data_IF_561992285303
#
_entry.id   IF_561992285303
#
_cell.length_a   1.000
_cell.length_b   1.000
_cell.length_c   1.000
_cell.angle_alpha   90.00
_cell.angle_beta   90.00
_cell.angle_gamma   90.00
#
_symmetry.space_group_name_H-M   'P 1'
#
loop_
_entity.id
_entity.type
_entity.pdbx_description
1 polymer ?
#
# COMPACT_ATOMS: atom_id res chain seq x y z
N UNK A 1 19.51 -0.98 -13.21
CA UNK A 1 18.20 -0.80 -13.93
C UNK A 1 16.78 -0.20 -12.71
N UNK A 2 16.62 1.49 -12.85
CA UNK A 2 15.67 1.68 -11.94
C UNK A 2 14.35 1.48 -13.02
N UNK A 3 13.54 0.92 -12.08
CA UNK A 3 12.05 0.40 -12.72
C UNK A 3 11.20 1.16 -11.78
N UNK A 4 10.25 1.85 -12.25
CA UNK A 4 9.12 2.56 -11.46
C UNK A 4 7.90 2.03 -11.69
N UNK A 5 7.03 1.42 -10.47
CA UNK A 5 5.45 1.24 -10.88
C UNK A 5 5.01 2.15 -10.21
N UNK A 6 3.46 1.99 -11.16
CA UNK A 6 2.62 3.54 -10.26
C UNK A 6 1.53 2.84 -10.09
N UNK A 7 0.56 2.87 -8.85
CA UNK A 7 -0.89 2.58 -9.12
C UNK A 7 -1.69 3.51 -8.55
N UNK A 8 -2.82 3.67 -8.88
CA UNK A 8 -3.72 4.55 -8.32
C UNK A 8 -5.35 4.00 -8.08
N UNK A 9 -6.27 3.99 -6.67
CA UNK A 9 -6.88 3.38 -6.31
C UNK A 9 -8.08 3.96 -5.90
N UNK A 10 -8.93 4.06 -5.75
CA UNK A 10 -10.56 4.87 -4.97
C UNK A 10 -11.68 4.12 -4.53
N UNK A 11 -12.13 4.43 -3.67
CA UNK A 11 -13.29 3.04 -3.07
C UNK A 11 -13.81 4.50 -2.44
N UNK A 12 -15.33 3.88 -2.17
CA UNK A 12 -16.46 4.45 -1.51
C UNK A 12 -16.75 3.63 0.07
N UNK A 13 -16.24 3.50 1.24
CA UNK A 13 -16.39 3.14 2.18
C UNK A 13 -18.23 3.64 3.08
N UNK A 14 -19.12 2.75 3.24
CA UNK A 14 -19.77 3.04 4.22
C UNK A 14 -20.03 2.86 5.06
N UNK A 15 -18.62 3.94 5.92
CA UNK A 15 -18.47 4.10 7.61
C UNK A 15 -18.13 5.74 7.37
N UNK A 16 -17.58 6.42 8.51
CA UNK A 16 -17.74 7.68 9.00
C UNK A 16 -16.15 7.65 9.04
N UNK A 17 -15.33 9.07 8.84
CA UNK A 17 -14.24 9.23 8.69
C UNK A 17 -13.15 8.56 10.14
N UNK A 18 -13.88 8.47 11.06
CA UNK A 18 -13.14 8.23 12.50
C UNK A 18 -13.38 6.80 12.47
N UNK A 19 -14.02 5.88 11.55
CA UNK A 19 -13.89 4.75 11.41
C UNK A 19 -12.79 4.04 10.46
N UNK A 20 -13.17 5.08 9.29
CA UNK A 20 -12.23 4.68 8.53
C UNK A 20 -10.38 4.83 8.82
N UNK A 21 -10.25 6.19 9.46
CA UNK A 21 -8.56 6.25 9.30
C UNK A 21 -7.94 5.66 9.53
N UNK A 22 -8.42 5.33 10.95
CA UNK A 22 -7.23 4.48 11.95
C UNK A 22 -7.34 2.89 11.53
N UNK A 23 -8.66 2.70 10.35
CA UNK A 23 -8.34 1.25 9.49
C UNK A 23 -7.06 1.14 8.76
N UNK A 24 -6.64 2.68 8.03
CA UNK A 24 -6.24 2.83 6.80
C UNK A 24 -4.87 3.23 7.48
N UNK A 25 -4.53 3.50 8.89
CA UNK A 25 -3.09 3.83 9.62
C UNK A 25 -2.44 3.13 9.90
N UNK A 26 -2.99 1.74 9.97
CA UNK A 26 -2.73 0.64 10.83
C UNK A 26 -2.25 -0.26 8.64
N UNK A 27 -0.59 -0.20 9.14
CA UNK A 27 0.15 -0.57 7.85
C UNK A 27 -0.07 -1.76 7.93
N UNK A 28 0.11 -2.61 8.76
CA UNK A 28 0.33 -4.64 9.20
C UNK A 28 -1.14 -4.61 8.57
N UNK A 29 -2.34 -4.27 8.99
CA UNK A 29 -3.43 -4.32 8.69
C UNK A 29 -4.03 -4.05 7.09
N UNK A 30 -3.66 -2.98 6.54
CA UNK A 30 -3.65 -2.52 5.26
C UNK A 30 -2.70 -3.54 4.13
N UNK A 31 -1.86 -3.26 4.82
CA UNK A 31 -0.82 -4.66 3.72
C UNK A 31 -0.97 -5.69 3.65
N UNK A 32 -2.05 -7.01 4.93
CA UNK A 32 -2.22 -7.94 4.96
C UNK A 32 -3.37 -7.82 3.63
N UNK A 33 -3.47 -7.56 3.13
CA UNK A 33 -4.83 -7.49 1.82
C UNK A 33 -3.92 -7.66 0.59
N UNK A 34 -2.43 -7.68 0.17
CA UNK A 34 -1.64 -7.18 -0.38
C UNK A 34 -1.12 -8.94 -0.95
N UNK A 35 -1.28 -9.49 -1.91
CA UNK A 35 -0.90 -11.10 -2.07
C UNK A 35 0.75 -11.29 -1.79
N UNK A 36 1.27 -9.99 -2.17
CA UNK A 36 2.46 -10.51 -2.49
C UNK A 36 3.35 -9.54 -1.02
N UNK A 37 2.84 -8.77 -0.04
CA UNK A 37 3.31 -8.64 1.20
C UNK A 37 3.73 -9.97 1.97
N UNK A 38 4.78 -10.01 2.61
CA UNK A 38 4.83 -11.30 3.71
C UNK A 38 4.53 -11.03 4.88
N UNK A 39 5.18 -9.85 5.11
CA UNK A 39 5.35 -9.13 6.59
C UNK A 39 5.10 -7.55 6.59
N UNK A 40 4.72 -7.48 7.60
CA UNK A 40 5.25 -5.86 7.67
C UNK A 40 5.75 -5.48 9.30
N UNK A 41 7.27 -5.32 9.54
CA UNK A 41 7.56 -4.88 10.73
C UNK A 41 7.84 -3.59 11.21
N UNK A 42 8.14 -3.71 12.38
CA UNK A 42 8.80 -2.43 13.33
C UNK A 42 9.95 -2.48 13.39
N UNK A 43 10.98 -1.91 13.01
CA UNK A 43 12.09 -1.36 13.07
C UNK A 43 12.31 -0.49 14.01
N UNK A 44 13.96 -1.32 14.79
CA UNK A 44 14.12 -0.13 15.75
C UNK A 44 14.74 1.35 15.52
N UNK A 45 14.57 1.49 14.11
CA UNK A 45 14.18 3.38 13.60
C UNK A 45 13.70 4.38 14.30
N UNK A 46 12.38 3.75 14.60
CA UNK A 46 11.17 4.39 15.55
C UNK A 46 10.45 5.07 14.67
N UNK A 47 9.27 4.67 13.64
CA UNK A 47 8.43 5.38 13.11
C UNK A 47 8.49 4.77 12.04
N UNK A 48 9.60 3.89 11.40
CA UNK A 48 10.04 3.25 10.54
C UNK A 48 9.63 1.49 10.25
N UNK A 49 9.02 1.41 9.27
CA UNK A 49 8.35 0.36 9.01
C UNK A 49 9.17 -0.35 8.14
N UNK A 50 9.52 -1.74 8.19
CA UNK A 50 9.98 -2.35 6.90
C UNK A 50 8.90 -3.74 6.25
N UNK A 51 8.52 -3.49 4.88
CA UNK A 51 7.48 -4.19 4.16
C UNK A 51 8.47 -4.67 3.58
N UNK A 52 7.91 -6.02 3.33
CA UNK A 52 8.72 -7.65 2.71
C UNK A 52 7.76 -8.18 1.87
N UNK A 53 8.19 -7.89 0.86
CA UNK A 53 7.03 -8.69 -0.40
C UNK A 53 8.14 -9.72 -1.12
N UNK A 54 7.25 -10.44 -1.68
CA UNK A 54 8.28 -12.10 -2.62
C UNK A 54 6.95 -11.60 -3.72
N UNK A 55 7.59 -11.61 -4.74
CA UNK A 55 7.09 -12.07 -5.85
C UNK A 55 7.81 -12.93 -6.59
N UNK A 56 7.23 -13.81 -7.62
CA UNK A 56 7.91 -15.08 -8.93
C UNK A 56 8.34 -14.64 -10.00
N UNK A 57 9.49 -14.84 -10.30
CA UNK A 57 9.82 -14.63 -11.43
C UNK A 57 8.76 -15.96 -12.59
N UNK A 58 9.62 -15.21 -14.18
CA UNK A 58 8.57 -16.25 -14.95
C UNK A 58 9.38 -17.68 -14.97
N UNK A 59 10.41 -18.23 -13.76
CA UNK A 59 10.82 -19.18 -14.14
C UNK A 59 10.77 -20.19 -12.65
N UNK A 60 9.76 -19.43 -12.19
CA UNK A 60 9.52 -19.33 -10.37
C UNK A 60 10.37 -19.61 -9.45
N UNK A 61 11.04 -18.90 -9.33
CA UNK A 61 12.39 -18.50 -8.53
C UNK A 61 11.52 -17.23 -7.71
N UNK A 62 11.46 -17.52 -6.79
CA UNK A 62 11.37 -16.31 -5.40
C UNK A 62 12.24 -14.78 -5.84
N UNK A 63 11.64 -13.93 -5.70
CA UNK A 63 12.50 -12.48 -5.93
C UNK A 63 11.75 -11.67 -4.61
N UNK A 64 12.67 -11.18 -3.69
CA UNK A 64 12.45 -10.71 -2.05
C UNK A 64 12.75 -9.06 -2.56
N UNK A 65 11.60 -8.24 -2.18
CA UNK A 65 11.89 -7.21 -2.33
C UNK A 65 11.26 -5.99 -0.89
N UNK A 66 12.40 -5.34 -0.32
CA UNK A 66 12.36 -4.92 1.30
C UNK A 66 12.49 -3.66 1.02
N UNK A 67 11.16 -2.89 1.61
CA UNK A 67 11.15 -1.15 1.66
C UNK A 67 11.39 -1.22 3.23
N UNK A 68 11.61 -0.17 3.00
CA UNK A 68 11.54 0.54 4.50
C UNK A 68 10.73 2.13 4.65
N UNK A 69 10.29 2.08 4.98
CA UNK A 69 8.86 3.10 4.67
C UNK A 69 8.39 3.48 5.99
N UNK A 70 8.73 5.06 6.43
CA UNK A 70 8.20 6.22 7.45
C UNK A 70 6.93 6.50 7.11
N UNK A 71 5.81 6.49 7.80
CA UNK A 71 4.20 6.77 7.86
C UNK A 71 4.05 8.25 8.73
N UNK A 72 3.48 9.29 7.70
CA UNK A 72 2.99 10.27 8.45
C UNK A 72 1.44 10.68 8.14
N UNK A 73 1.05 11.04 9.24
CA UNK A 73 -0.42 11.28 9.26
C UNK A 73 -1.25 12.82 9.13
N UNK A 74 -1.44 13.28 8.31
CA UNK A 74 -2.38 14.79 8.72
C UNK A 74 -3.95 14.39 8.64
N UNK A 75 -4.32 15.06 9.99
CA UNK A 75 -5.86 14.90 10.34
C UNK A 75 -6.04 16.61 10.08
N UNK A 76 -7.22 16.67 9.42
CA UNK A 76 -7.92 18.15 9.54
C UNK A 76 -8.41 18.14 10.76
N UNK A 77 -7.88 19.39 11.55
CA UNK A 77 -8.57 20.06 12.33
C UNK A 77 -9.63 20.66 12.45
N UNK A 78 -10.51 20.41 12.77
CA UNK A 78 -11.94 21.76 12.51
C UNK A 78 -11.35 23.13 12.74
N UNK A 79 -10.40 23.55 12.91
CA UNK A 79 -10.07 25.13 13.64
C UNK A 79 -9.35 25.54 11.75
N UNK A 80 -8.90 24.85 10.62
CA UNK A 80 -8.27 25.75 9.96
C UNK A 80 -9.19 25.45 8.56
N UNK A 81 -10.50 25.28 8.97
CA UNK A 81 -11.82 25.15 7.40
C UNK A 81 -12.00 26.18 7.08
N UNK A 82 -11.32 27.11 6.58
CA UNK A 82 -11.68 28.07 5.30
C UNK A 82 -12.06 27.22 4.03
N UNK A 83 -13.18 27.40 3.62
CA UNK A 83 -13.67 26.60 2.80
C UNK A 83 -13.17 25.49 2.19
N UNK A 84 -11.94 24.92 2.80
CA UNK A 84 -11.46 23.51 2.37
C UNK A 84 -12.28 22.27 3.31
N UNK A 85 -12.62 21.19 1.95
CA UNK A 85 -12.75 20.04 2.60
C UNK A 85 -12.68 19.15 3.10
N UNK A 86 -12.59 19.15 4.50
CA UNK A 86 -11.86 18.10 5.72
C UNK A 86 -11.31 16.82 5.35
N UNK A 87 -10.36 16.98 5.10
CA UNK A 87 -9.28 15.65 4.11
C UNK A 87 -8.68 15.46 5.11
N UNK A 88 -8.30 14.05 5.34
CA UNK A 88 -7.41 13.32 6.64
C UNK A 88 -6.04 12.94 5.32
N UNK A 89 -5.28 12.59 5.33
CA UNK A 89 -4.25 12.42 4.76
C UNK A 89 -3.42 11.44 5.58
N UNK A 90 -2.95 10.72 4.83
CA UNK A 90 -1.36 9.48 4.67
C UNK A 90 -0.45 9.37 4.38
N UNK A 91 0.65 9.44 4.47
CA UNK A 91 1.70 9.27 3.58
C UNK A 91 2.69 8.49 3.81
N UNK A 92 3.29 7.84 2.40
CA UNK A 92 4.43 6.70 3.01
C UNK A 92 5.76 7.24 2.25
N UNK A 93 6.82 7.20 2.71
CA UNK A 93 8.01 8.04 2.39
C UNK A 93 8.71 7.10 2.13
N UNK A 94 9.92 7.15 1.46
CA UNK A 94 10.97 6.11 1.50
C UNK A 94 11.83 6.88 3.09
N UNK A 95 12.19 5.61 3.29
CA UNK A 95 13.51 5.88 4.49
C UNK A 95 14.86 5.41 3.88
N UNK A 96 15.67 6.27 3.65
CA UNK A 96 17.17 5.56 3.67
C UNK A 96 17.70 4.87 4.60
N UNK A 97 17.95 3.53 4.37
CA UNK A 97 18.71 2.55 5.00
C UNK A 97 20.44 2.39 4.17
N UNK A 98 20.80 2.59 5.12
CA UNK A 98 22.09 1.99 4.82
C UNK A 98 22.19 0.45 5.37
N UNK A 99 21.89 -0.34 4.32
CA UNK A 99 22.33 -2.22 5.06
C UNK A 99 23.67 -2.24 4.86
N UNK A 100 24.74 -2.50 6.56
CA UNK A 100 25.77 -2.88 6.54
C UNK A 100 26.12 -4.37 6.02
N UNK A 101 26.71 -4.81 5.04
CA UNK A 101 26.97 -6.14 5.00
C UNK A 101 26.28 -6.33 3.26
N UNK A 102 26.55 -7.65 2.88
CA UNK A 102 26.42 -8.24 1.70
C UNK A 102 24.73 -8.59 1.91
N UNK A 103 23.77 -8.46 0.35
CA UNK A 103 22.55 -8.99 0.89
C UNK A 103 22.34 -10.30 1.04
N UNK A 104 21.63 -10.99 1.34
CA UNK A 104 21.32 -12.19 1.87
C UNK A 104 21.51 -13.01 0.40
N UNK A 105 20.77 -12.78 -0.58
CA UNK A 105 21.47 -13.61 -1.88
C UNK A 105 20.95 -12.67 -3.24
N UNK A 106 21.38 -13.06 -4.14
CA UNK A 106 21.39 -12.31 -5.39
C UNK A 106 19.80 -11.79 -6.39
N UNK A 107 18.58 -12.11 -5.52
CA UNK A 107 17.50 -12.32 -5.28
C UNK A 107 16.23 -11.09 -4.63
N UNK A 108 17.64 -10.67 -3.44
CA UNK A 108 16.85 -9.61 -2.61
C UNK A 108 17.09 -8.64 -3.15
N UNK A 109 15.93 -7.26 -3.13
CA UNK A 109 16.29 -5.83 -3.65
C UNK A 109 15.98 -5.11 -2.44
N UNK A 110 16.79 -3.92 -2.09
CA UNK A 110 16.14 -3.06 -1.55
C UNK A 110 15.45 -2.08 -1.90
N UNK A 111 14.01 -2.06 -2.33
CA UNK A 111 13.52 -0.87 -3.46
C UNK A 111 12.64 0.46 -2.16
N UNK A 112 12.68 1.60 -3.21
CA UNK A 112 11.94 2.81 -2.55
C UNK A 112 10.50 3.21 -2.60
N UNK A 113 9.73 2.76 -1.86
CA UNK A 113 7.84 2.65 -1.67
C UNK A 113 7.66 4.22 -1.38
N UNK A 114 7.41 4.91 -1.88
CA UNK A 114 6.19 6.22 -1.52
C UNK A 114 4.97 6.81 -1.86
N UNK A 115 3.90 7.36 -0.95
CA UNK A 115 2.68 7.02 -1.57
C UNK A 115 1.73 8.42 -0.64
N UNK A 116 0.59 8.28 -0.84
CA UNK A 116 -0.17 9.50 -0.25
C UNK A 116 -1.89 8.63 -0.51
N UNK A 117 -2.89 8.95 0.23
CA UNK A 117 -4.14 8.47 0.77
C UNK A 117 -4.33 9.82 1.32
N UNK A 118 -6.06 10.67 0.52
CA UNK A 118 -6.76 11.07 1.41
C UNK A 118 -7.76 9.93 1.74
N UNK A 119 -8.37 10.61 2.64
CA UNK A 119 -9.87 10.23 3.27
C UNK A 119 -10.59 11.32 3.39
N UNK A 120 -11.82 11.26 2.46
CA UNK A 120 -12.72 12.35 2.73
C UNK A 120 -14.08 12.06 2.60
N UNK A 121 -14.84 12.87 4.19
CA UNK A 121 -15.82 12.80 4.56
C UNK A 121 -17.37 13.21 3.16
N UNK A 122 -18.39 12.16 3.13
CA UNK A 122 -19.18 12.64 1.99
C UNK A 122 -20.63 13.39 3.26
N UNK A 123 -21.51 13.70 2.61
CA UNK A 123 -22.65 14.59 2.94
C UNK A 123 -23.22 13.39 3.63
N UNK A 124 -23.48 12.16 3.11
CA UNK A 124 -24.32 11.13 3.36
C UNK A 124 -23.45 10.49 4.95
N UNK A 125 -22.30 10.76 5.20
CA UNK A 125 -21.50 9.93 6.19
C UNK A 125 -20.69 8.99 5.84
N UNK A 126 -20.33 8.57 4.52
CA UNK A 126 -19.24 8.06 4.00
C UNK A 126 -18.06 8.15 3.69
N UNK A 127 -17.06 7.57 3.80
CA UNK A 127 -15.64 7.93 3.24
C UNK A 127 -15.47 7.90 1.90
N UNK A 128 -15.09 8.60 1.00
CA UNK A 128 -13.95 8.10 0.06
C UNK A 128 -12.74 8.01 -0.02
N UNK A 129 -11.71 6.86 -0.27
CA UNK A 129 -10.67 6.72 0.21
C UNK A 129 -9.93 6.77 -1.33
N UNK A 130 -8.82 7.69 -1.52
CA UNK A 130 -8.32 8.22 -2.81
C UNK A 130 -6.74 7.73 -2.72
N UNK A 131 -6.31 6.83 -3.15
CA UNK A 131 -4.55 6.16 -2.86
C UNK A 131 -3.78 5.92 -4.16
N UNK A 132 -2.34 6.91 -4.06
CA UNK A 132 -1.82 6.73 -5.02
C UNK A 132 -0.36 6.12 -4.73
N UNK A 133 -0.39 5.25 -5.01
CA UNK A 133 1.26 4.29 -4.98
C UNK A 133 2.46 4.44 -5.72
N UNK A 134 3.48 4.97 -5.20
CA UNK A 134 4.76 4.90 -6.09
C UNK A 134 5.37 3.64 -5.63
N UNK A 135 6.18 3.03 -6.83
CA UNK A 135 7.43 1.73 -5.99
C UNK A 135 8.52 2.13 -7.07
N UNK A 136 9.76 2.18 -6.52
CA UNK A 136 10.91 2.16 -7.43
C UNK A 136 12.02 0.32 -6.69
N UNK A 137 12.58 0.13 -8.08
CA UNK A 137 13.20 -1.01 -7.60
C UNK A 137 14.16 -1.16 -8.91
N UNK A 138 15.49 -1.28 -8.19
CA UNK A 138 16.66 -1.52 -9.34
C UNK A 138 16.90 -2.73 -9.66
N UNK A 139 16.43 -3.33 -10.59
CA UNK A 139 17.01 -4.43 -11.39
C UNK A 139 17.84 -4.49 -12.19
N UNK A 140 18.70 -6.09 -11.83
CA UNK A 140 19.82 -5.94 -13.06
C UNK A 140 19.02 -6.76 -14.51
N UNK A 141 19.62 -5.72 -14.80
CA UNK A 141 19.18 -6.52 -16.62
C UNK A 141 19.47 -7.53 -16.71
N UNK A 142 18.70 -8.90 -17.04
CA UNK A 142 19.08 -10.21 -17.12
C UNK A 142 19.86 -10.38 -19.08
N UNK A 143 21.10 -11.00 -18.51
CA UNK A 143 21.51 -11.00 -20.01
C UNK A 143 20.74 -11.25 -21.31
N UNK A 144 19.96 -12.29 -20.94
CA UNK A 144 18.95 -12.88 -22.44
C UNK A 144 18.17 -11.29 -22.72
N UNK A 145 18.33 -10.43 -22.17
CA UNK A 145 17.14 -9.39 -22.67
C UNK A 145 18.41 -8.31 -23.19
N UNK A 146 19.64 -8.28 -23.27
CA UNK A 146 20.75 -7.40 -23.82
C UNK A 146 20.50 -7.05 -25.26
N UNK A 147 19.58 -7.90 -26.18
CA UNK A 147 19.48 -7.82 -27.30
C UNK A 147 18.42 -6.68 -27.67
N UNK A 148 17.71 -6.22 -26.75
CA UNK A 148 17.04 -5.21 -27.11
C UNK A 148 17.88 -3.66 -26.30
N UNK A 149 17.60 -2.78 -26.73
CA UNK A 149 17.58 -1.15 -25.95
C UNK A 149 17.54 -1.03 -24.49
N UNK A 150 17.92 -0.52 -23.69
CA UNK A 150 18.00 -0.79 -22.17
C UNK A 150 16.67 0.01 -22.15
N UNK A 151 16.08 1.36 -23.28
CA UNK A 151 14.81 2.01 -22.58
C UNK A 151 14.23 1.11 -23.28
N UNK A 152 14.03 0.53 -24.03
CA UNK A 152 12.34 -0.27 -24.61
C UNK A 152 12.13 -1.56 -23.23
N UNK A 153 13.60 -2.30 -22.87
CA UNK A 153 13.51 -3.06 -21.60
C UNK A 153 12.57 -2.09 -20.19
N UNK A 154 13.38 -1.30 -19.95
CA UNK A 154 12.94 -0.15 -18.51
C UNK A 154 10.99 -0.23 -18.94
N UNK A 155 10.74 0.52 -20.48
CA UNK A 155 9.25 0.67 -20.41
C UNK A 155 8.79 -0.43 -20.36
N UNK A 156 9.17 -1.73 -20.82
CA UNK A 156 7.87 -3.08 -20.59
C UNK A 156 8.19 -2.99 -18.91
N UNK A 157 9.50 -3.10 -18.02
CA UNK A 157 9.40 -3.59 -17.37
C UNK A 157 8.56 -2.42 -16.01
N UNK A 158 8.03 -1.24 -16.13
CA UNK A 158 7.68 -0.26 -15.67
C UNK A 158 6.16 -0.41 -15.81
N UNK A 159 5.89 -0.99 -16.77
CA UNK A 159 4.08 -1.60 -17.31
C UNK A 159 3.81 -2.39 -17.04
N UNK A 160 4.76 -3.28 -16.93
CA UNK A 160 4.67 -4.34 -16.38
C UNK A 160 4.08 -4.51 -14.60
N UNK A 161 5.18 -3.72 -13.87
CA UNK A 161 4.85 -3.17 -12.59
C UNK A 161 4.03 -3.10 -12.56
N UNK A 162 3.77 -1.63 -12.90
CA UNK A 162 2.39 -0.74 -12.85
C UNK A 162 1.07 -1.55 -12.64
N UNK A 163 0.79 -2.30 -13.81
CA UNK A 163 -0.59 -2.66 -14.19
C UNK A 163 -0.35 -4.03 -13.19
N UNK A 164 0.35 -4.45 -12.60
CA UNK A 164 0.03 -5.61 -11.36
C UNK A 164 0.01 -4.91 -10.25
N UNK A 165 0.81 -3.53 -9.74
CA UNK A 165 0.26 -2.51 -8.73
C UNK A 165 -1.30 -2.60 -8.95
N UNK A 166 -1.43 -1.81 -9.55
CA UNK A 166 -3.07 -1.60 -9.84
C UNK A 166 -4.05 -3.14 -10.37
N UNK A 167 -3.50 -3.77 -10.11
CA UNK A 167 -4.41 -4.83 -10.12
C UNK A 167 -4.23 -5.28 -8.77
N UNK A 168 -3.48 -5.23 -8.01
CA UNK A 168 -3.24 -5.90 -6.47
C UNK A 168 -4.20 -4.44 -5.67
N UNK A 169 -4.04 -3.15 -5.82
CA UNK A 169 -4.34 -2.24 -5.36
C UNK A 169 -5.75 -2.38 -5.21
N UNK A 170 -6.75 -2.37 -6.93
CA UNK A 170 -8.09 -3.03 -7.03
C UNK A 170 -8.34 -3.89 -5.93
N UNK A 171 -7.96 -5.39 -6.02
CA UNK A 171 -8.07 -6.11 -5.13
C UNK A 171 -8.10 -6.24 -3.57
N UNK A 172 -7.06 -4.94 -3.07
CA UNK A 172 -7.02 -5.01 -2.17
C UNK A 172 -8.31 -4.02 -1.01
N UNK A 173 -8.33 -2.76 -1.97
CA UNK A 173 -9.63 -2.00 -1.90
C UNK A 173 -11.53 -2.42 -2.19
N UNK A 174 -11.21 -3.74 -2.56
CA UNK A 174 -12.72 -4.46 -2.86
C UNK A 174 -12.64 -5.11 -1.31
N UNK A 175 -11.63 -6.01 -1.05
CA UNK A 175 -11.34 -6.83 -0.44
C UNK A 175 -11.69 -5.88 1.04
N UNK A 176 -10.58 -4.65 1.68
CA UNK A 176 -11.45 -3.68 2.41
C UNK A 176 -12.70 -3.65 2.13
N UNK A 177 -13.00 -3.01 1.08
CA UNK A 177 -14.76 -2.87 0.92
C UNK A 177 -15.87 -3.65 1.75
N UNK A 178 -15.41 -5.38 1.59
CA UNK A 178 -16.08 -6.87 1.85
C UNK A 178 -15.91 -6.42 3.73
N UNK A 179 -14.38 -6.05 3.76
CA UNK A 179 -14.38 -6.65 5.39
C UNK A 179 -15.10 -5.24 6.32
N UNK A 180 -15.36 -3.74 5.90
CA UNK A 180 -16.40 -3.04 6.21
C UNK A 180 -18.03 -3.60 6.21
N UNK A 181 -18.71 -3.90 5.19
CA UNK A 181 -20.03 -4.69 4.47
C UNK A 181 -19.84 -5.46 6.53
N UNK A 182 -18.82 -6.67 6.21
CA UNK A 182 -19.50 -7.69 7.09
C UNK A 182 -19.26 -6.94 8.67
N UNK A 183 -18.29 -6.05 8.58
CA UNK A 183 -18.34 -5.57 9.98
C UNK A 183 -19.60 -4.65 10.62
N UNK A 184 -20.51 -4.11 9.77
CA UNK A 184 -21.58 -3.78 10.10
C UNK A 184 -22.98 -4.66 10.01
N UNK A 185 -22.70 -6.25 9.69
CA UNK A 185 -23.65 -7.30 9.97
C UNK A 185 -23.23 -7.89 11.07
N UNK A 186 -22.37 -7.81 11.44
CA UNK A 186 -22.16 -8.16 12.70
C UNK A 186 -22.28 -7.57 14.01
N UNK A 187 -22.57 -5.98 14.00
CA UNK A 187 -23.26 -5.24 14.86
C UNK A 187 -24.61 -5.11 15.44
N UNK A 188 -25.53 -5.56 13.99
CA UNK A 188 -26.86 -5.24 13.82
C UNK A 188 -27.25 -6.85 14.25
N UNK A 189 -26.56 -7.95 14.74
CA UNK A 189 -26.96 -9.34 15.08
C UNK A 189 -26.96 -9.58 16.91
N UNK A 190 -26.87 -7.97 16.99
CA UNK A 190 -26.17 -8.33 18.72
C UNK A 190 -27.90 -8.23 19.30
N UNK A 191 -28.83 -8.53 19.01
CA UNK A 191 -30.31 -8.15 19.37
C UNK A 191 -31.23 -9.30 19.36
N UNK A 192 -31.35 -9.83 20.69
CA UNK A 192 -32.72 -10.50 20.61
C UNK A 192 -32.53 -11.80 21.20
N UNK A 193 -31.68 -12.41 21.79
CA UNK A 193 -32.23 -13.81 22.92
C UNK A 193 -32.47 -13.13 24.25
N UNK A 194 -34.18 -13.00 24.17
CA UNK A 194 -35.20 -12.91 25.52
C UNK A 194 -36.13 -14.12 25.25
N UNK A 195 -36.53 -14.64 26.40
CA UNK A 195 -37.38 -15.68 26.52
C UNK A 195 -36.92 -17.39 26.63
N UNK A 196 -37.08 -18.22 27.50
CA UNK A 196 -38.09 -17.94 29.06
C UNK A 196 -37.84 -18.81 29.69
#
# INVERSE_FOLDING_TARGET
>A
MEVVGISHGQVLLHADLQQVFPYFADQKKLLSFNPFCKQVVETELGGVMRWDFEITDPRSHPIHIIFFVEQLEERATSAKATDDVVTDKIFWQDYPVVVEGDMPDDHTFIGKASGKMELKPTPTGDTVVDVTMRVLVDFDVPVLLRAFPEPVIKVMAETAMSFGMQHVSRKMLDSIKQDFQCALVSSTNSGSAKMN
#
